data_IF_039829612478
#
_entry.id   IF_039829612478
#
_cell.length_a   1.000
_cell.length_b   1.000
_cell.length_c   1.000
_cell.angle_alpha   90.00
_cell.angle_beta   90.00
_cell.angle_gamma   90.00
#
_symmetry.space_group_name_H-M   'P 1'
#
loop_
_entity.id
_entity.type
_entity.pdbx_description
1 polymer ?
#
# COMPACT_ATOMS: atom_id res chain seq x y z
N UNK A 1 -22.82 -2.19 -5.91
CA UNK A 1 -21.72 -2.76 -5.85
C UNK A 1 -20.65 -1.37 -6.49
N UNK A 2 -20.12 -0.33 -5.60
CA UNK A 2 -19.50 0.59 -5.62
C UNK A 2 -18.15 -0.03 -5.61
N UNK A 3 -17.69 0.13 -7.15
CA UNK A 3 -15.80 -0.47 -6.56
C UNK A 3 -15.02 0.54 -6.43
N UNK A 4 -14.84 -0.02 -4.79
CA UNK A 4 -13.72 0.82 -4.56
C UNK A 4 -12.02 0.56 -5.10
N UNK A 5 -11.35 1.14 -6.06
CA UNK A 5 -10.56 0.53 -6.71
C UNK A 5 -9.33 1.07 -5.44
N UNK A 6 -9.22 2.04 -4.18
CA UNK A 6 -8.39 2.37 -3.17
C UNK A 6 -8.23 0.82 -2.66
N UNK A 7 -9.24 0.01 -2.23
CA UNK A 7 -9.41 -1.03 -1.29
C UNK A 7 -8.38 -2.31 -2.30
N UNK A 8 -8.89 -2.51 -3.46
CA UNK A 8 -8.59 -3.61 -4.63
C UNK A 8 -7.11 -3.40 -4.49
N UNK A 9 -6.62 -2.14 -5.15
CA UNK A 9 -4.87 -1.86 -5.13
C UNK A 9 -4.06 -2.40 -3.77
N UNK A 10 -5.10 -2.29 -2.60
CA UNK A 10 -4.56 -2.86 -1.41
C UNK A 10 -4.70 -4.29 -1.61
N UNK A 11 -4.81 -5.12 -2.32
CA UNK A 11 -4.50 -6.42 -1.69
C UNK A 11 -3.53 -7.02 -1.56
N UNK A 12 -3.10 -7.39 -0.26
CA UNK A 12 -1.82 -7.96 0.17
C UNK A 12 -1.17 -9.18 0.04
N UNK A 13 -0.18 -9.66 -1.26
CA UNK A 13 0.35 -10.65 -1.74
C UNK A 13 0.51 -11.26 -0.28
N UNK A 14 0.10 -12.82 -0.61
CA UNK A 14 0.19 -13.96 0.43
C UNK A 14 1.87 -14.11 0.75
N UNK A 15 2.27 -13.78 2.13
CA UNK A 15 4.02 -14.30 2.65
C UNK A 15 4.78 -13.10 2.75
N UNK A 16 5.66 -13.39 3.54
CA UNK A 16 6.60 -12.57 3.91
C UNK A 16 7.76 -11.67 2.57
N UNK A 17 7.81 -11.03 2.63
CA UNK A 17 8.38 -9.49 1.60
C UNK A 17 9.81 -10.12 1.54
N UNK A 18 10.34 -10.84 0.20
CA UNK A 18 11.56 -11.37 -0.29
C UNK A 18 12.86 -9.98 -0.05
N UNK A 19 13.35 -9.83 0.08
CA UNK A 19 14.47 -8.98 0.93
C UNK A 19 15.80 -9.42 -0.13
N UNK A 20 16.04 -8.33 -1.02
CA UNK A 20 17.36 -8.81 -1.92
C UNK A 20 19.08 -8.14 -1.80
N UNK A 21 18.43 -6.70 -1.03
CA UNK A 21 19.76 -6.29 -0.43
C UNK A 21 19.88 -6.55 0.70
N UNK A 22 21.16 -5.84 1.10
CA UNK A 22 21.43 -6.25 2.72
C UNK A 22 21.27 -5.53 3.70
N UNK A 23 20.02 -4.30 3.32
CA UNK A 23 20.02 -3.44 4.11
C UNK A 23 18.30 -3.23 3.23
N UNK A 24 17.40 -3.68 4.66
CA UNK A 24 15.53 -3.71 3.78
C UNK A 24 15.26 -2.03 3.30
N UNK A 25 15.72 -1.25 3.63
CA UNK A 25 15.81 -0.01 3.65
C UNK A 25 16.10 0.26 2.12
N UNK A 26 16.32 -0.30 1.35
CA UNK A 26 16.89 -0.37 -0.14
C UNK A 26 16.17 -0.55 -1.22
N UNK A 27 16.14 -2.07 -0.74
CA UNK A 27 14.38 -2.52 -1.24
C UNK A 27 13.38 -2.13 -0.92
N UNK A 28 12.70 -1.07 -0.02
CA UNK A 28 11.81 -0.86 0.10
C UNK A 28 11.83 0.67 -0.86
N UNK A 29 12.69 0.90 -0.73
CA UNK A 29 12.86 2.21 -1.70
C UNK A 29 13.43 2.03 -2.91
N UNK A 30 13.66 0.85 -3.56
CA UNK A 30 13.25 0.46 -4.85
C UNK A 30 12.32 -0.26 -5.50
N UNK A 31 11.16 -0.57 -4.18
CA UNK A 31 9.82 -0.73 -4.68
C UNK A 31 9.16 0.25 -5.11
N UNK A 32 9.25 1.13 -3.62
CA UNK A 32 8.43 2.61 -4.23
C UNK A 32 8.95 3.50 -5.20
N UNK A 33 10.26 3.04 -5.96
CA UNK A 33 11.06 4.28 -6.83
C UNK A 33 9.82 3.07 -8.16
N UNK A 34 10.56 2.36 -8.43
CA UNK A 34 9.46 0.96 -9.47
C UNK A 34 8.19 1.34 -9.36
N UNK A 35 7.40 1.52 -8.15
CA UNK A 35 6.06 1.95 -8.81
C UNK A 35 5.46 3.30 -9.16
N UNK A 36 6.77 4.21 -8.33
CA UNK A 36 6.19 5.45 -8.88
C UNK A 36 6.67 5.42 -10.60
N UNK A 37 7.87 4.95 -11.26
CA UNK A 37 8.13 4.85 -12.26
C UNK A 37 7.08 4.12 -13.59
N UNK A 38 6.30 2.93 -12.85
CA UNK A 38 5.34 1.98 -13.54
C UNK A 38 4.08 3.31 -13.84
N UNK A 39 3.85 3.87 -12.59
CA UNK A 39 2.33 4.68 -12.49
C UNK A 39 2.55 5.90 -13.34
N UNK A 40 4.25 6.87 -13.34
CA UNK A 40 4.29 7.94 -14.08
C UNK A 40 4.34 8.25 -15.84
N UNK A 41 4.86 6.41 -15.90
CA UNK A 41 4.76 5.83 -17.47
C UNK A 41 3.33 5.85 -18.22
N UNK A 42 2.64 4.61 -17.68
CA UNK A 42 0.90 4.81 -17.49
C UNK A 42 0.21 5.94 -18.00
N UNK A 43 0.84 7.21 -16.28
CA UNK A 43 0.12 7.90 -17.01
C UNK A 43 0.80 9.01 -18.25
N UNK A 44 1.64 9.24 -18.48
CA UNK A 44 2.45 10.06 -19.45
C UNK A 44 1.56 9.48 -20.98
N UNK A 45 1.29 8.37 -21.00
CA UNK A 45 0.73 7.08 -22.25
C UNK A 45 -0.75 7.34 -22.06
N UNK A 46 -1.50 8.06 -21.24
CA UNK A 46 -2.68 8.03 -21.33
C UNK A 46 -2.68 9.74 -21.55
N UNK A 47 -1.55 10.74 -20.74
CA UNK A 47 -2.27 11.92 -21.34
C UNK A 47 -1.46 12.18 -22.57
N UNK A 48 -1.16 11.33 -23.52
CA UNK A 48 -0.14 11.48 -24.93
C UNK A 48 -1.29 11.12 -25.45
N UNK A 49 -2.39 10.16 -25.03
CA UNK A 49 -3.45 9.34 -26.04
C UNK A 49 -4.45 10.50 -26.20
N UNK A 50 -4.60 11.02 -24.76
CA UNK A 50 -5.89 12.00 -24.87
C UNK A 50 -5.37 13.16 -25.71
N UNK A 51 -4.72 13.67 -25.41
CA UNK A 51 -3.64 14.83 -26.27
C UNK A 51 -4.30 14.73 -27.60
N UNK A 52 -3.44 13.40 -28.15
CA UNK A 52 -3.89 13.39 -30.24
C UNK A 52 -4.98 12.67 -30.27
N UNK A 53 -6.37 12.32 -29.56
CA UNK A 53 -7.26 12.49 -29.67
C UNK A 53 -8.43 13.54 -29.73
N UNK A 54 -7.59 13.86 -28.76
CA UNK A 54 -8.47 15.94 -29.18
C UNK A 54 -8.29 16.26 -29.98
N UNK A 55 -7.05 16.56 -30.10
CA UNK A 55 -6.55 17.03 -31.36
C UNK A 55 -6.74 16.41 -32.47
N UNK A 56 -7.07 15.53 -32.67
CA UNK A 56 -7.73 14.67 -33.84
C UNK A 56 -8.41 15.03 -34.37
N UNK A 57 -9.78 15.04 -33.37
CA UNK A 57 -10.74 15.61 -33.60
C UNK A 57 -11.50 17.04 -33.46
N UNK A 58 -10.09 18.15 -33.85
CA UNK A 58 -10.02 19.61 -33.64
C UNK A 58 -10.93 19.95 -32.12
N UNK A 59 -10.84 19.49 -31.09
CA UNK A 59 -11.25 20.00 -30.12
C UNK A 59 -10.59 20.80 -28.96
N UNK A 60 -9.11 20.21 -29.36
CA UNK A 60 -8.68 21.09 -28.52
C UNK A 60 -6.95 20.61 -29.02
N UNK A 61 -6.45 22.13 -28.82
CA UNK A 61 -4.49 22.27 -29.64
C UNK A 61 -3.84 22.39 -28.01
N UNK A 62 -2.85 21.25 -28.63
CA UNK A 62 -1.80 21.29 -27.40
C UNK A 62 -1.40 22.49 -26.54
N UNK A 63 -1.10 23.67 -27.12
CA UNK A 63 -0.96 24.99 -27.27
C UNK A 63 -2.18 25.41 -26.07
N UNK A 64 -2.75 24.44 -25.97
CA UNK A 64 -4.02 24.87 -24.54
C UNK A 64 -3.87 24.37 -23.46
N UNK A 65 -3.26 23.36 -23.54
CA UNK A 65 -2.66 23.21 -22.14
C UNK A 65 -1.93 23.47 -21.97
N UNK A 66 -1.00 23.59 -22.33
CA UNK A 66 0.47 24.85 -21.24
C UNK A 66 0.15 25.92 -21.20
N UNK A 67 -1.09 26.31 -21.00
CA UNK A 67 -1.53 27.67 -20.78
C UNK A 67 -2.54 27.51 -19.93
N UNK A 68 -2.65 26.24 -19.48
CA UNK A 68 -4.02 25.54 -18.73
C UNK A 68 -3.90 26.69 -17.25
N UNK A 69 -4.63 27.19 -16.69
CA UNK A 69 -4.41 27.78 -14.91
C UNK A 69 -5.59 27.14 -14.34
N UNK A 70 -5.58 26.35 -13.85
CA UNK A 70 -6.73 25.46 -12.65
C UNK A 70 -7.23 26.51 -11.66
N UNK A 71 -8.77 26.16 -12.20
CA UNK A 71 -9.11 27.14 -10.72
C UNK A 71 -9.46 26.07 -9.79
N UNK A 72 -10.08 26.95 -8.29
CA UNK A 72 -9.88 26.82 -7.53
C UNK A 72 -10.91 24.92 -6.92
N UNK A 73 -11.66 24.72 -7.41
CA UNK A 73 -12.66 23.49 -7.99
C UNK A 73 -11.36 22.06 -8.35
N UNK A 74 -10.51 22.49 -9.76
CA UNK A 74 -9.57 21.71 -10.34
C UNK A 74 -8.62 21.57 -9.52
N UNK A 75 -7.89 22.46 -8.03
CA UNK A 75 -7.27 22.18 -7.65
C UNK A 75 -7.32 21.30 -6.53
N UNK A 76 -8.21 21.46 -5.99
CA UNK A 76 -9.04 20.95 -4.64
C UNK A 76 -9.15 19.26 -5.22
N UNK A 77 -9.36 18.93 -6.63
CA UNK A 77 -10.02 17.78 -6.97
C UNK A 77 -8.36 17.03 -7.72
N UNK A 78 -7.77 17.84 -7.97
CA UNK A 78 -6.33 17.59 -8.32
C UNK A 78 -5.52 17.00 -6.48
N UNK A 79 -5.26 18.12 -5.68
CA UNK A 79 -5.30 17.68 -4.66
C UNK A 79 -5.95 16.14 -3.88
N UNK A 80 -7.09 15.73 -3.88
CA UNK A 80 -7.46 14.60 -2.90
C UNK A 80 -6.81 13.52 -4.47
N UNK A 81 -6.68 13.30 -5.70
CA UNK A 81 -6.19 12.45 -6.65
C UNK A 81 -4.44 12.37 -5.94
N UNK A 82 -4.02 13.90 -6.10
CA UNK A 82 -2.67 13.50 -5.06
C UNK A 82 -2.23 12.65 -3.74
N UNK A 83 -3.47 12.59 -3.08
CA UNK A 83 -3.19 11.13 -1.80
C UNK A 83 -3.71 10.51 -2.36
N UNK A 84 -4.23 10.23 -3.23
CA UNK A 84 -4.17 8.51 -3.55
C UNK A 84 -3.20 8.29 -4.30
N UNK A 85 -2.84 8.54 -4.82
CA UNK A 85 -1.26 8.39 -5.82
C UNK A 85 -0.09 8.54 -5.02
N UNK A 86 -0.60 9.03 -3.19
CA UNK A 86 0.92 8.79 -2.56
C UNK A 86 1.11 7.26 -1.96
N UNK A 87 -0.78 7.14 -1.75
CA UNK A 87 -0.77 6.29 -0.90
C UNK A 87 -0.84 4.35 -2.14
N UNK A 88 -0.76 4.94 -3.24
CA UNK A 88 -0.20 3.81 -3.95
C UNK A 88 0.97 3.73 -4.10
N UNK A 89 1.76 4.66 -4.04
CA UNK A 89 3.41 4.40 -4.24
C UNK A 89 4.26 4.16 -2.99
N UNK A 90 3.46 4.54 -2.01
CA UNK A 90 3.80 4.06 -0.56
C UNK A 90 2.95 3.18 -0.25
N UNK A 91 2.34 2.00 -1.04
CA UNK A 91 1.88 0.70 -0.15
C UNK A 91 2.82 -0.18 0.10
N UNK A 92 4.11 -0.19 0.09
CA UNK A 92 5.29 -0.87 0.46
C UNK A 92 5.14 -0.48 1.68
N UNK A 93 5.23 0.87 1.84
CA UNK A 93 4.98 1.42 3.63
C UNK A 93 4.38 0.29 4.46
N UNK A 94 2.84 0.69 3.77
CA UNK A 94 1.63 0.08 4.52
C UNK A 94 1.70 -0.98 4.75
N UNK A 95 1.84 -1.94 3.70
CA UNK A 95 2.16 -3.60 3.60
C UNK A 95 3.31 -4.21 4.94
N UNK A 96 4.18 -3.07 5.05
CA UNK A 96 4.96 -3.47 6.24
C UNK A 96 4.66 -3.20 7.75
N UNK A 97 3.86 -2.25 8.07
CA UNK A 97 3.23 -1.83 9.23
C UNK A 97 1.99 -3.02 9.15
N UNK A 98 1.58 -3.29 8.79
CA UNK A 98 0.76 -4.30 8.83
C UNK A 98 1.18 -5.76 8.86
N UNK A 99 2.52 -6.06 8.25
CA UNK A 99 3.06 -7.36 8.94
C UNK A 99 3.57 -7.31 10.01
N UNK A 100 4.24 -5.51 10.77
CA UNK A 100 4.47 -5.81 11.68
C UNK A 100 3.30 -5.62 13.33
N UNK A 101 2.22 -5.61 12.66
CA UNK A 101 1.36 -5.71 13.54
C UNK A 101 0.48 -7.07 13.34
N UNK A 102 0.50 -7.78 12.50
CA UNK A 102 0.72 -10.06 12.51
C UNK A 102 1.66 -9.86 13.24
N UNK A 103 2.74 -9.98 12.90
CA UNK A 103 3.48 -10.80 13.57
C UNK A 103 4.27 -10.39 15.16
N UNK A 104 3.21 -8.94 15.78
CA UNK A 104 2.82 -8.79 17.20
C UNK A 104 1.79 -9.39 17.72
N UNK A 105 0.80 -9.44 16.95
CA UNK A 105 -0.65 -10.35 17.84
C UNK A 105 -0.16 -11.81 17.44
N UNK A 106 0.70 -12.31 16.42
CA UNK A 106 1.01 -13.92 16.55
C UNK A 106 1.90 -13.97 17.80
N UNK A 107 3.02 -13.41 17.89
CA UNK A 107 3.67 -13.42 19.28
C UNK A 107 3.09 -13.12 20.60
N UNK A 108 1.85 -12.32 20.76
CA UNK A 108 1.10 -12.13 22.08
C UNK A 108 0.46 -13.63 21.88
N UNK A 109 -0.07 -13.89 21.42
CA UNK A 109 -0.79 -15.45 21.48
C UNK A 109 -0.59 -16.39 21.63
N UNK A 110 0.95 -16.37 20.96
CA UNK A 110 1.72 -17.53 21.60
C UNK A 110 2.34 -17.89 22.88
N UNK A 111 2.74 -15.99 23.20
CA UNK A 111 2.81 -15.82 25.02
C UNK A 111 1.07 -16.27 25.76
N UNK A 112 0.27 -16.12 25.19
CA UNK A 112 -0.79 -16.45 25.81
C UNK A 112 -0.64 -17.85 26.23
N UNK A 113 -0.70 -18.69 24.96
CA UNK A 113 -1.00 -20.24 25.16
C UNK A 113 -0.14 -20.65 25.76
N UNK A 114 1.36 -20.24 26.29
CA UNK A 114 2.37 -20.80 26.76
C UNK A 114 1.68 -20.38 28.08
N UNK A 115 1.57 -19.30 28.45
CA UNK A 115 1.40 -18.98 29.65
C UNK A 115 0.30 -19.81 30.63
N UNK A 116 -0.89 -20.13 29.55
CA UNK A 116 -1.86 -20.89 30.06
C UNK A 116 -1.83 -22.55 30.08
N UNK A 117 -0.50 -23.07 28.87
CA UNK A 117 0.00 -24.35 29.41
C UNK A 117 0.54 -24.35 30.30
N UNK A 118 1.53 -23.41 30.62
CA UNK A 118 2.26 -23.23 31.82
C UNK A 118 1.16 -23.37 33.62
N UNK A 119 0.30 -22.95 33.12
CA UNK A 119 -0.80 -22.59 34.61
C UNK A 119 -1.73 -23.83 34.33
N UNK A 120 -1.91 -24.43 33.53
CA UNK A 120 -3.01 -25.97 33.48
C UNK A 120 -1.78 -26.93 34.11
N UNK A 121 -0.50 -27.30 33.82
CA UNK A 121 0.49 -27.62 34.07
C UNK A 121 0.79 -27.33 35.88
N UNK A 122 1.13 -25.96 36.20
CA UNK A 122 0.99 -26.35 37.89
C UNK A 122 -0.19 -26.93 38.40
N UNK A 123 -1.38 -26.58 37.79
CA UNK A 123 -2.85 -27.12 38.81
C UNK A 123 -2.60 -28.53 38.55
N UNK A 124 -2.22 -29.44 37.59
CA UNK A 124 -2.03 -30.49 37.54
C UNK A 124 -1.12 -31.11 38.37
N UNK A 125 -0.11 -30.35 38.61
CA UNK A 125 0.78 -31.10 39.65
C UNK A 125 0.97 -30.47 40.66
N UNK A 126 -0.16 -29.84 41.11
CA UNK A 126 -0.62 -29.65 42.97
C UNK A 126 -1.67 -30.71 43.01
N UNK A 127 -2.49 -30.88 41.59
CA UNK A 127 -3.76 -31.79 42.34
C UNK A 127 -3.09 -33.19 42.64
N UNK A 128 -1.97 -33.86 41.58
CA UNK A 128 -1.08 -34.72 42.06
C UNK A 128 -0.04 -34.89 43.32
N UNK A 129 0.06 -33.94 43.59
CA UNK A 129 0.73 -33.65 45.06
C UNK A 129 -0.56 -33.98 46.28
N UNK A 130 -1.48 -34.03 46.17
CA UNK A 130 -2.51 -33.42 47.29
C UNK A 130 -3.46 -35.18 47.22
N UNK A 131 -3.13 -35.90 46.20
CA UNK A 131 -3.71 -37.29 46.35
C UNK A 131 -2.29 -38.25 46.90
#
# INVERSE_FOLDING_TARGET
>A
MTFDAIDMAGNKARGKRPTFFKDTDTDRLLSILMALAGELAVARERIDTLERLLEARNLLKQTDIEGYVPDTTAARERGLWHQEFIARILRVVQQEIEQFDEDREAQQQARRENVSASTELEELIEELASS
#
